data_IF_806308204938
#
_entry.id   IF_806308204938
#
_cell.length_a   1.000
_cell.length_b   1.000
_cell.length_c   1.000
_cell.angle_alpha   90.00
_cell.angle_beta   90.00
_cell.angle_gamma   90.00
#
_symmetry.space_group_name_H-M   'P 1'
#
loop_
_entity.id
_entity.type
_entity.pdbx_description
1 polymer ?
#
# COMPACT_ATOMS: atom_id res chain seq x y z
N UNK A 1 -55.41 -65.03 -12.23
CA UNK A 1 -55.29 -63.50 -13.14
C UNK A 1 -53.58 -62.46 -12.75
N UNK A 2 -53.35 -62.66 -12.07
CA UNK A 2 -52.91 -61.97 -10.72
C UNK A 2 -50.68 -61.91 -11.07
N UNK A 3 -50.58 -63.04 -11.35
CA UNK A 3 -49.24 -63.43 -11.59
C UNK A 3 -48.76 -63.03 -13.26
N UNK A 4 -49.37 -63.49 -13.67
CA UNK A 4 -48.86 -62.80 -15.39
C UNK A 4 -48.26 -61.38 -15.41
N UNK A 5 -48.99 -60.34 -14.79
CA UNK A 5 -49.29 -59.14 -14.75
C UNK A 5 -47.65 -58.74 -13.98
N UNK A 6 -47.69 -59.54 -13.16
CA UNK A 6 -46.25 -58.58 -12.15
C UNK A 6 -44.84 -58.85 -13.15
N UNK A 7 -44.33 -60.54 -14.19
CA UNK A 7 -43.57 -60.66 -14.92
C UNK A 7 -43.38 -58.98 -16.12
N UNK A 8 -44.78 -58.89 -16.26
CA UNK A 8 -44.69 -58.08 -17.64
C UNK A 8 -44.16 -56.74 -17.23
N UNK A 9 -44.51 -56.09 -15.84
CA UNK A 9 -44.17 -54.94 -15.37
C UNK A 9 -42.87 -54.91 -15.22
N UNK A 10 -42.12 -56.21 -14.75
CA UNK A 10 -40.75 -56.22 -14.43
C UNK A 10 -39.91 -56.22 -15.82
N UNK A 11 -40.45 -56.92 -16.27
CA UNK A 11 -40.16 -56.74 -18.07
C UNK A 11 -39.80 -55.14 -18.36
N UNK A 12 -40.77 -54.65 -18.25
CA UNK A 12 -40.89 -53.13 -18.94
C UNK A 12 -40.27 -52.46 -17.92
N UNK A 13 -39.91 -52.61 -16.36
CA UNK A 13 -39.29 -51.83 -15.99
C UNK A 13 -37.85 -52.29 -15.91
N UNK A 14 -37.10 -53.55 -16.50
CA UNK A 14 -36.04 -53.98 -16.80
C UNK A 14 -35.30 -52.95 -18.28
N UNK A 15 -36.61 -52.77 -19.25
CA UNK A 15 -36.54 -52.42 -20.37
C UNK A 15 -36.33 -51.21 -20.20
N UNK A 16 -36.93 -50.35 -19.55
CA UNK A 16 -36.79 -48.57 -19.29
C UNK A 16 -35.53 -48.25 -18.43
N UNK A 17 -35.04 -49.21 -17.75
CA UNK A 17 -33.83 -48.62 -17.02
C UNK A 17 -32.75 -48.65 -17.60
N UNK A 18 -32.78 -49.90 -18.60
CA UNK A 18 -31.98 -50.38 -19.77
C UNK A 18 -31.68 -49.04 -20.73
N UNK A 19 -32.92 -48.84 -21.14
CA UNK A 19 -32.85 -47.87 -21.98
C UNK A 19 -31.96 -46.11 -21.06
N UNK A 20 -32.76 -45.81 -20.09
CA UNK A 20 -32.10 -44.98 -19.17
C UNK A 20 -30.88 -44.82 -19.05
N UNK A 21 -30.22 -46.10 -18.73
CA UNK A 21 -28.73 -46.50 -18.32
C UNK A 21 -27.98 -45.95 -19.51
N UNK A 22 -28.71 -46.47 -20.88
CA UNK A 22 -27.78 -46.45 -22.47
C UNK A 22 -27.70 -45.14 -23.21
N UNK A 23 -29.10 -44.25 -22.54
CA UNK A 23 -29.00 -42.53 -22.57
C UNK A 23 -28.41 -42.06 -21.87
N UNK A 24 -28.01 -42.29 -20.74
CA UNK A 24 -27.14 -41.74 -19.94
C UNK A 24 -26.01 -42.02 -20.02
N UNK A 25 -25.34 -43.36 -20.00
CA UNK A 25 -23.90 -43.30 -20.88
C UNK A 25 -23.65 -42.70 -22.30
N UNK A 26 -24.93 -42.81 -23.40
CA UNK A 26 -24.80 -41.93 -24.47
C UNK A 26 -24.42 -40.75 -24.13
N UNK A 27 -24.91 -39.84 -23.43
CA UNK A 27 -24.59 -38.30 -22.62
C UNK A 27 -23.41 -38.15 -21.93
N UNK A 28 -22.96 -39.00 -21.20
CA UNK A 28 -21.00 -39.48 -20.58
C UNK A 28 -20.48 -39.63 -21.69
N UNK A 29 -20.88 -40.10 -22.62
CA UNK A 29 -19.79 -40.47 -24.14
C UNK A 29 -19.93 -38.66 -24.79
N UNK A 30 -20.86 -38.41 -25.03
CA UNK A 30 -21.29 -36.89 -25.54
C UNK A 30 -20.38 -35.92 -25.14
N UNK A 31 -20.53 -35.97 -23.26
CA UNK A 31 -19.97 -34.92 -22.69
C UNK A 31 -18.30 -35.22 -22.80
N UNK A 32 -17.57 -36.19 -22.72
CA UNK A 32 -16.45 -36.61 -22.85
C UNK A 32 -15.80 -36.56 -24.58
N UNK A 33 -17.10 -36.30 -25.30
CA UNK A 33 -16.65 -35.82 -26.73
C UNK A 33 -16.41 -34.25 -26.77
N UNK A 34 -17.55 -33.82 -26.13
CA UNK A 34 -17.31 -32.64 -26.07
C UNK A 34 -16.00 -32.01 -25.34
N UNK A 35 -15.46 -32.65 -24.11
CA UNK A 35 -14.29 -32.30 -23.70
C UNK A 35 -12.71 -32.72 -24.23
N UNK A 36 -13.33 -34.01 -25.03
CA UNK A 36 -11.93 -34.44 -25.62
C UNK A 36 -11.90 -33.02 -27.54
N UNK A 37 -12.99 -32.63 -27.79
CA UNK A 37 -12.90 -32.01 -28.90
C UNK A 37 -12.58 -30.56 -27.96
N UNK A 38 -13.21 -30.31 -27.22
CA UNK A 38 -12.34 -29.11 -26.26
C UNK A 38 -10.41 -29.14 -26.23
N UNK A 39 -10.10 -30.45 -25.73
CA UNK A 39 -8.70 -30.41 -25.56
C UNK A 39 -7.82 -30.90 -26.76
N UNK A 40 -8.58 -31.16 -28.05
CA UNK A 40 -8.19 -31.89 -29.05
C UNK A 40 -8.46 -30.88 -30.27
N UNK A 41 -9.44 -29.66 -29.97
CA UNK A 41 -8.83 -28.10 -30.55
C UNK A 41 -7.81 -27.08 -29.72
N UNK A 42 -6.89 -27.94 -28.43
CA UNK A 42 -5.84 -27.54 -28.37
C UNK A 42 -5.00 -28.15 -28.93
N UNK A 43 -4.69 -28.75 -30.02
CA UNK A 43 -3.56 -29.26 -30.67
C UNK A 43 -3.16 -27.74 -31.32
N UNK A 44 -1.70 -27.24 -31.11
CA UNK A 44 -0.77 -26.22 -31.55
C UNK A 44 -1.31 -25.70 -32.49
N UNK A 45 -2.45 -24.94 -32.90
CA UNK A 45 -2.27 -24.15 -33.74
C UNK A 45 -1.79 -22.50 -33.31
N UNK A 46 -0.54 -22.86 -33.82
CA UNK A 46 0.43 -21.95 -34.05
C UNK A 46 -0.76 -20.14 -34.21
N UNK A 47 -1.66 -19.93 -33.26
CA UNK A 47 -2.24 -19.06 -33.62
C UNK A 47 -1.39 -17.75 -33.76
N UNK A 48 -0.90 -17.06 -34.24
CA UNK A 48 -0.34 -16.06 -35.16
C UNK A 48 -1.85 -15.43 -34.78
N UNK A 49 -1.41 -14.84 -33.22
CA UNK A 49 -2.29 -13.78 -32.95
C UNK A 49 -1.62 -12.27 -33.51
N UNK A 50 -2.63 -12.25 -35.03
CA UNK A 50 -2.49 -11.01 -34.46
C UNK A 50 -3.18 -9.88 -33.68
N UNK A 51 -2.06 -9.97 -32.88
CA UNK A 51 -2.64 -9.01 -31.82
C UNK A 51 -2.61 -7.82 -32.41
N UNK A 52 -3.65 -7.11 -32.34
CA UNK A 52 -4.05 -5.76 -33.07
C UNK A 52 -2.52 -4.82 -31.81
N UNK A 53 -1.75 -4.32 -32.80
CA UNK A 53 -0.70 -3.72 -31.99
C UNK A 53 -0.82 -3.52 -30.38
N UNK A 54 -0.31 -4.00 -29.50
CA UNK A 54 -0.66 -3.91 -28.41
C UNK A 54 -0.61 -2.24 -28.30
N UNK A 55 -1.53 -1.31 -28.27
CA UNK A 55 -1.59 0.40 -28.24
C UNK A 55 -0.41 0.57 -27.33
N UNK A 56 0.39 1.32 -28.12
CA UNK A 56 1.95 1.53 -27.15
C UNK A 56 1.47 2.41 -25.84
N UNK A 57 2.16 1.92 -24.48
CA UNK A 57 1.65 2.56 -23.33
C UNK A 57 1.70 3.76 -23.18
N UNK A 58 1.00 4.28 -23.03
CA UNK A 58 0.78 6.14 -22.79
C UNK A 58 1.27 6.76 -21.72
N UNK A 59 2.15 7.68 -21.63
CA UNK A 59 3.05 7.84 -20.36
C UNK A 59 2.50 9.30 -19.67
N UNK A 60 1.83 8.36 -18.42
CA UNK A 60 0.86 9.22 -17.82
C UNK A 60 1.28 10.46 -17.43
N UNK A 61 2.63 10.55 -17.15
CA UNK A 61 3.44 11.81 -16.84
C UNK A 61 3.27 13.44 -18.18
N UNK A 62 3.40 12.93 -19.24
CA UNK A 62 3.15 13.86 -20.25
C UNK A 62 2.07 14.38 -20.84
N UNK A 63 0.81 13.39 -20.15
CA UNK A 63 -1.06 13.91 -20.00
C UNK A 63 -1.36 15.05 -19.21
N UNK A 64 -1.43 16.18 -20.22
CA UNK A 64 -2.56 17.19 -18.85
C UNK A 64 -3.94 16.54 -18.15
N UNK A 65 -4.44 17.16 -17.94
CA UNK A 65 -5.22 17.15 -16.21
C UNK A 65 -6.17 16.57 -16.53
N UNK A 66 -7.01 16.88 -17.89
CA UNK A 66 -8.06 16.84 -18.31
C UNK A 66 -8.14 15.40 -18.85
N UNK A 67 -7.00 15.22 -19.47
CA UNK A 67 -7.07 13.48 -20.66
C UNK A 67 -6.28 12.71 -19.63
N UNK A 68 -6.06 13.06 -18.19
CA UNK A 68 -5.69 11.75 -16.94
C UNK A 68 -6.61 11.04 -16.19
N UNK A 69 -7.07 10.00 -16.13
CA UNK A 69 -8.37 9.56 -15.86
C UNK A 69 -8.93 9.41 -14.74
N UNK A 70 -9.82 9.32 -13.97
CA UNK A 70 -10.28 10.43 -12.53
C UNK A 70 -9.50 9.34 -11.50
N UNK A 71 -9.90 8.22 -11.46
CA UNK A 71 -9.19 7.13 -10.87
C UNK A 71 -7.75 7.58 -10.33
N UNK A 72 -6.76 8.00 -11.69
CA UNK A 72 -5.62 8.26 -11.11
C UNK A 72 -5.30 9.92 -10.52
N UNK A 73 -5.90 10.73 -10.64
CA UNK A 73 -5.65 11.78 -10.15
C UNK A 73 -6.02 11.94 -8.32
N UNK A 74 -5.24 12.38 -7.60
CA UNK A 74 -5.14 12.90 -6.22
C UNK A 74 -7.18 13.42 -5.50
N UNK A 75 -7.60 13.98 -6.54
CA UNK A 75 -8.83 13.79 -5.70
C UNK A 75 -9.88 13.24 -6.04
N UNK A 76 -9.43 11.64 -6.36
CA UNK A 76 -10.59 11.25 -6.01
C UNK A 76 -10.13 9.71 -5.11
N UNK A 77 -9.13 10.21 -4.35
CA UNK A 77 -8.55 9.15 -3.26
C UNK A 77 -8.81 10.59 -1.80
N UNK A 78 -8.20 11.70 -2.13
CA UNK A 78 -8.09 12.76 -1.03
C UNK A 78 -8.89 13.92 -1.51
N UNK A 79 -9.98 14.06 -0.42
CA UNK A 79 -11.13 15.13 0.07
C UNK A 79 -11.00 16.37 1.04
N UNK A 80 -10.16 15.97 1.71
CA UNK A 80 -9.35 16.91 2.85
C UNK A 80 -7.98 17.64 2.46
N UNK A 81 -8.23 17.93 1.23
CA UNK A 81 -6.19 18.00 0.91
C UNK A 81 -6.11 19.61 0.72
N UNK A 82 -7.23 20.95 0.73
CA UNK A 82 -7.23 22.02 1.60
C UNK A 82 -6.80 22.29 2.92
N UNK A 83 -7.00 21.56 3.76
CA UNK A 83 -6.78 21.40 5.38
C UNK A 83 -5.32 20.71 5.56
N UNK A 84 -4.83 19.61 4.64
CA UNK A 84 -3.50 19.16 4.90
C UNK A 84 -2.58 20.58 4.95
N UNK A 85 -1.52 20.66 5.78
CA UNK A 85 -0.27 21.86 6.05
C UNK A 85 0.41 21.84 4.70
N UNK A 86 0.29 20.45 4.00
CA UNK A 86 1.55 20.28 3.01
C UNK A 86 0.51 20.06 1.61
N UNK A 87 -0.85 20.83 1.18
CA UNK A 87 -1.45 20.98 0.16
C UNK A 87 -0.78 21.00 -0.94
N UNK A 88 0.25 21.88 -0.89
CA UNK A 88 1.30 22.46 -2.22
C UNK A 88 1.70 20.74 -2.82
N UNK A 89 1.95 20.23 -2.50
CA UNK A 89 2.57 18.73 -2.91
C UNK A 89 1.89 18.17 -4.25
N UNK A 90 0.11 18.48 -3.43
CA UNK A 90 -0.86 18.67 -4.38
C UNK A 90 -1.35 18.79 -5.44
N UNK A 91 -1.30 20.51 -5.18
CA UNK A 91 -1.85 21.58 -6.19
C UNK A 91 -0.74 21.64 -7.45
N UNK A 92 0.17 20.79 -7.43
CA UNK A 92 1.27 20.81 -9.09
C UNK A 92 0.92 19.13 -9.65
N UNK A 93 0.36 18.56 -8.91
CA UNK A 93 0.22 17.18 -9.07
C UNK A 93 -0.64 16.95 -10.23
N UNK A 94 -0.14 16.10 -11.53
CA UNK A 94 -1.61 15.99 -12.68
C UNK A 94 -2.16 14.38 -12.11
N UNK A 95 -1.30 13.73 -11.70
CA UNK A 95 -1.70 12.04 -11.03
C UNK A 95 -1.18 11.98 -9.51
N UNK A 96 -1.94 11.01 -9.21
CA UNK A 96 -1.25 10.74 -8.08
C UNK A 96 0.21 10.01 -7.76
N UNK A 97 0.74 9.76 -8.64
CA UNK A 97 2.43 9.60 -8.54
C UNK A 97 3.20 10.53 -8.82
N UNK A 98 2.85 11.79 -9.50
CA UNK A 98 3.26 12.68 -9.08
C UNK A 98 3.64 13.20 -7.70
N UNK A 99 2.66 13.13 -6.36
CA UNK A 99 3.22 13.42 -5.76
C UNK A 99 4.09 12.44 -4.75
N UNK A 100 4.40 11.66 -5.10
CA UNK A 100 5.33 10.46 -4.80
C UNK A 100 6.79 10.66 -5.35
N UNK A 101 6.87 11.40 -6.94
CA UNK A 101 7.68 11.89 -7.52
C UNK A 101 8.47 12.98 -7.00
N UNK A 102 7.61 14.37 -6.36
CA UNK A 102 7.85 15.62 -6.24
C UNK A 102 8.34 15.73 -4.85
N UNK A 103 8.06 13.73 -4.13
CA UNK A 103 8.26 14.12 -2.51
C UNK A 103 9.68 14.93 -2.07
N UNK A 104 10.84 13.96 -2.58
CA UNK A 104 11.90 14.28 -1.98
C UNK A 104 12.39 16.02 -2.32
N UNK A 105 11.84 16.60 -3.73
CA UNK A 105 12.17 18.11 -3.83
C UNK A 105 11.58 18.58 -3.10
N UNK A 106 10.23 18.31 -2.30
CA UNK A 106 8.99 18.96 -1.84
C UNK A 106 9.87 19.47 -0.14
N UNK A 107 10.28 18.04 0.74
CA UNK A 107 10.74 17.83 2.03
C UNK A 107 12.07 18.70 1.84
N UNK A 108 12.94 18.64 0.87
CA UNK A 108 14.23 19.53 1.30
C UNK A 108 14.02 21.02 1.02
N UNK A 109 13.10 21.47 0.04
CA UNK A 109 12.77 23.10 0.24
C UNK A 109 12.13 23.24 1.16
N UNK A 110 11.03 22.41 1.96
CA UNK A 110 10.30 22.95 2.62
C UNK A 110 10.95 22.81 4.29
N UNK A 111 11.58 21.79 4.55
CA UNK A 111 12.23 21.87 5.76
C UNK A 111 13.72 23.34 5.89
N UNK A 112 14.15 23.80 4.07
CA UNK A 112 14.75 24.98 4.35
C UNK A 112 14.34 25.86 4.48
N UNK A 113 13.00 25.99 3.98
CA UNK A 113 12.67 27.26 4.20
C UNK A 113 11.87 27.23 5.56
N UNK A 114 11.48 26.51 6.43
CA UNK A 114 11.07 26.21 7.86
C UNK A 114 11.82 27.31 8.43
N UNK A 115 11.17 28.24 9.08
CA UNK A 115 11.06 28.99 10.17
C UNK A 115 10.64 28.50 11.30
N UNK A 116 11.15 28.57 12.97
CA UNK A 116 10.68 28.29 13.97
C UNK A 116 9.30 29.37 14.11
N UNK A 117 8.70 29.98 15.14
CA UNK A 117 7.97 30.33 15.94
C UNK A 117 8.74 31.20 16.58
N UNK A 118 8.19 31.94 17.39
CA UNK A 118 9.31 33.53 18.21
C UNK A 118 9.32 32.98 19.70
N UNK A 119 8.94 32.02 20.41
CA UNK A 119 9.45 31.03 21.23
C UNK A 119 10.65 29.98 21.26
N UNK A 120 10.75 29.62 19.76
CA UNK A 120 11.49 28.43 19.37
C UNK A 120 12.92 28.62 18.90
N UNK A 121 13.04 29.98 19.31
CA UNK A 121 14.51 30.48 18.43
C UNK A 121 15.97 30.24 19.28
N UNK A 122 16.26 29.46 20.34
CA UNK A 122 17.45 28.88 20.22
C UNK A 122 17.95 28.00 19.58
N UNK A 123 18.71 28.74 18.44
CA UNK A 123 19.51 27.56 17.57
C UNK A 123 20.99 27.83 18.08
N UNK A 124 21.29 26.13 18.09
CA UNK A 124 22.59 26.21 18.82
C UNK A 124 22.75 25.06 18.03
N UNK A 125 25.03 24.74 17.55
CA UNK A 125 25.10 23.56 16.78
C UNK A 125 25.54 22.65 18.42
N UNK A 126 25.01 21.23 17.85
CA UNK A 126 25.55 20.32 18.72
C UNK A 126 26.68 19.49 17.68
N UNK A 127 27.65 19.81 18.83
CA UNK A 127 28.98 19.24 17.79
C UNK A 127 28.56 18.03 19.06
N UNK A 128 28.50 16.77 18.10
CA UNK A 128 29.08 15.61 18.24
C UNK A 128 27.62 14.81 19.19
N UNK A 129 26.80 14.35 17.97
CA UNK A 129 26.10 13.69 17.72
C UNK A 129 27.54 12.54 17.50
N UNK A 130 27.69 10.88 17.86
CA UNK A 130 28.92 10.47 17.09
C UNK A 130 29.22 10.83 16.39
N UNK A 131 28.83 11.31 15.16
CA UNK A 131 29.53 11.78 13.86
C UNK A 131 28.73 12.91 13.21
N UNK A 132 29.71 13.92 13.20
CA UNK A 132 29.24 15.84 12.29
C UNK A 132 28.50 16.16 12.98
N UNK A 133 28.51 17.70 12.54
CA UNK A 133 27.91 18.84 13.53
C UNK A 133 26.34 18.91 12.58
N UNK A 134 25.30 19.19 14.20
CA UNK A 134 24.11 19.23 13.70
C UNK A 134 23.17 21.07 14.00
N UNK A 135 22.59 21.69 12.89
CA UNK A 135 22.27 22.92 13.66
C UNK A 135 20.61 22.03 14.38
N UNK A 136 20.84 22.50 15.74
CA UNK A 136 19.42 22.34 16.19
C UNK A 136 18.80 23.20 16.62
N UNK A 137 17.68 23.58 16.22
CA UNK A 137 16.86 24.30 17.08
C UNK A 137 15.27 24.15 17.16
N UNK A 138 15.35 24.35 18.83
CA UNK A 138 14.41 23.98 19.57
C UNK A 138 14.20 25.04 20.98
N UNK A 139 13.08 24.67 21.66
CA UNK A 139 13.01 25.84 22.70
C UNK A 139 13.88 25.29 23.63
N UNK A 140 13.97 23.96 23.95
CA UNK A 140 14.66 23.53 25.04
C UNK A 140 16.06 22.56 24.83
N UNK A 141 17.28 22.67 24.44
CA UNK A 141 18.48 21.88 23.69
C UNK A 141 18.44 20.67 24.84
N UNK A 142 17.96 20.57 25.95
CA UNK A 142 18.56 19.27 26.61
C UNK A 142 17.53 18.33 25.77
N UNK A 143 16.59 18.69 25.49
CA UNK A 143 15.70 17.20 24.85
C UNK A 143 16.54 16.56 23.71
N UNK A 144 17.51 17.00 23.50
CA UNK A 144 18.56 16.68 22.55
C UNK A 144 19.05 15.06 23.36
N UNK A 145 20.17 15.50 24.44
CA UNK A 145 20.34 14.08 25.26
C UNK A 145 19.48 12.81 25.35
N UNK A 146 18.13 12.80 25.49
CA UNK A 146 17.54 12.24 25.42
C UNK A 146 17.77 11.31 24.00
N UNK A 147 18.17 11.31 22.71
CA UNK A 147 18.99 10.84 21.79
C UNK A 147 20.17 10.29 20.82
N UNK A 148 20.28 9.61 20.16
CA UNK A 148 21.22 9.59 19.56
C UNK A 148 21.08 10.88 18.13
N UNK A 149 21.87 11.59 17.86
CA UNK A 149 21.91 12.11 16.65
C UNK A 149 22.74 11.23 15.69
N UNK A 150 22.71 11.26 14.93
CA UNK A 150 23.68 11.10 13.32
C UNK A 150 23.80 12.45 12.39
N UNK A 151 25.09 12.33 11.92
CA UNK A 151 25.20 12.96 10.94
C UNK A 151 26.13 12.50 9.90
N UNK A 152 26.92 11.68 9.22
CA UNK A 152 27.84 11.14 8.69
C UNK A 152 28.25 12.07 7.42
N UNK A 153 26.91 12.84 6.78
CA UNK A 153 27.34 13.88 5.83
C UNK A 153 28.04 15.11 6.19
N UNK A 154 29.17 15.46 5.85
CA UNK A 154 29.89 16.54 6.29
C UNK A 154 29.83 17.89 5.12
N UNK A 155 29.28 17.79 3.95
CA UNK A 155 29.29 18.24 2.80
C UNK A 155 28.39 19.46 3.12
N UNK A 156 27.16 18.93 3.91
CA UNK A 156 25.80 20.19 3.60
C UNK A 156 25.36 20.29 4.98
N UNK A 157 25.01 21.83 5.49
CA UNK A 157 24.16 21.54 6.58
C UNK A 157 22.90 20.91 6.88
N UNK A 158 22.90 20.24 8.01
CA UNK A 158 21.90 19.55 8.59
C UNK A 158 21.05 20.00 9.35
N UNK A 159 19.84 20.18 9.42
CA UNK A 159 19.26 21.12 10.39
C UNK A 159 18.30 19.81 11.31
N UNK A 160 17.97 19.76 12.47
CA UNK A 160 17.19 19.60 13.48
C UNK A 160 16.06 20.36 14.09
N UNK A 161 15.00 20.27 13.53
CA UNK A 161 13.98 21.42 14.46
C UNK A 161 12.76 20.32 14.86
N UNK A 162 12.52 20.84 16.00
CA UNK A 162 11.62 20.45 17.20
C UNK A 162 10.90 21.52 17.70
N UNK A 163 9.92 21.66 17.52
CA UNK A 163 8.52 22.94 17.89
C UNK A 163 8.40 22.59 19.74
N UNK A 164 7.62 23.28 20.34
CA UNK A 164 6.83 23.74 21.50
C UNK A 164 6.38 22.33 21.98
N UNK A 165 7.10 21.58 23.15
CA UNK A 165 6.18 20.93 23.37
C UNK A 165 6.54 19.21 22.98
N UNK A 166 7.69 19.11 22.43
CA UNK A 166 8.31 18.11 21.77
C UNK A 166 8.76 17.05 22.68
N UNK A 167 8.98 16.01 23.21
CA UNK A 167 8.96 14.95 23.87
C UNK A 167 9.65 13.95 23.17
N UNK A 168 10.85 13.83 23.42
CA UNK A 168 11.60 12.28 23.08
C UNK A 168 12.04 11.71 24.75
N UNK A 169 11.91 10.36 24.20
CA UNK A 169 11.80 9.20 25.86
C UNK A 169 13.33 8.64 25.24
N UNK A 170 13.95 8.41 24.32
CA UNK A 170 15.21 7.16 23.27
C UNK A 170 14.65 7.45 21.87
N UNK A 171 15.56 6.89 21.54
CA UNK A 171 15.84 6.58 19.94
C UNK A 171 17.17 7.30 19.13
N UNK A 172 17.09 7.01 17.89
CA UNK A 172 18.13 7.45 16.94
C UNK A 172 17.25 8.78 15.75
N UNK A 173 18.23 9.86 15.67
CA UNK A 173 17.48 10.91 14.66
C UNK A 173 18.94 11.25 13.82
N UNK A 174 18.56 10.43 12.62
CA UNK A 174 20.01 10.50 11.57
C UNK A 174 19.74 11.14 10.35
N UNK A 175 20.38 12.71 10.61
CA UNK A 175 19.99 13.70 9.42
C UNK A 175 21.05 13.81 8.26
N UNK A 176 22.00 12.41 8.31
CA UNK A 176 22.62 12.23 6.93
C UNK A 176 22.10 12.75 5.83
N UNK A 177 20.84 11.93 4.88
CA UNK A 177 20.78 11.97 4.24
C UNK A 177 19.64 13.16 3.47
N UNK A 178 18.86 13.95 4.83
CA UNK A 178 18.34 14.77 4.77
C UNK A 178 17.48 15.46 5.96
N UNK A 179 17.40 16.51 6.44
CA UNK A 179 17.01 17.29 7.92
C UNK A 179 15.98 16.96 8.25
N UNK A 180 15.55 16.81 9.71
CA UNK A 180 14.40 16.30 10.50
C UNK A 180 13.86 17.59 11.26
N UNK A 181 12.39 17.36 11.00
CA UNK A 181 11.23 18.46 11.26
C UNK A 181 10.10 17.61 12.41
N UNK A 182 9.81 17.84 13.78
CA UNK A 182 9.46 17.32 14.64
C UNK A 182 8.35 18.49 15.21
N UNK A 183 6.70 18.64 14.82
CA UNK A 183 6.04 19.78 15.16
C UNK A 183 5.69 19.47 16.70
N UNK A 184 4.62 20.48 16.76
CA UNK A 184 4.02 20.79 18.72
C UNK A 184 3.42 19.37 18.94
N UNK A 185 4.06 19.71 20.56
CA UNK A 185 3.69 18.40 21.27
C UNK A 185 4.26 16.42 20.32
N UNK A 186 4.97 16.85 20.03
CA UNK A 186 4.94 14.86 19.07
C UNK A 186 5.63 14.42 20.11
N UNK A 187 5.57 13.14 20.56
CA UNK A 187 5.85 12.38 21.16
C UNK A 187 6.50 11.45 20.76
N UNK A 188 8.00 11.29 20.68
CA UNK A 188 9.08 9.97 20.16
C UNK A 188 9.05 9.07 21.30
N UNK A 189 8.46 7.99 21.35
CA UNK A 189 8.69 6.53 22.60
C UNK A 189 9.96 6.18 22.22
N UNK A 190 10.53 5.09 23.46
CA UNK A 190 12.55 4.72 22.91
C UNK A 190 12.36 3.74 21.69
N UNK A 191 13.76 3.81 21.31
CA UNK A 191 13.83 2.82 20.09
C UNK A 191 12.81 3.36 18.32
N UNK A 192 12.70 4.40 18.72
CA UNK A 192 12.04 4.89 17.15
C UNK A 192 13.66 5.82 16.68
N UNK A 193 13.78 5.22 15.10
CA UNK A 193 14.75 5.66 14.43
C UNK A 193 14.00 6.35 13.34
N UNK A 194 14.69 7.73 13.32
CA UNK A 194 14.24 8.56 11.80
C UNK A 194 15.56 8.30 11.34
N UNK A 195 15.11 8.38 9.98
CA UNK A 195 16.38 8.61 8.90
C UNK A 195 15.70 9.78 7.77
N UNK A 196 16.10 10.90 7.50
CA UNK A 196 15.79 11.89 7.06
C UNK A 196 16.03 12.18 5.74
N UNK A 197 15.32 12.90 4.38
CA UNK A 197 14.58 14.14 5.00
C UNK A 197 12.90 13.73 5.57
N UNK A 198 12.58 14.02 6.57
CA UNK A 198 11.45 13.78 7.40
C UNK A 198 10.55 14.56 8.00
N UNK A 199 9.25 15.00 7.99
CA UNK A 199 8.66 15.59 8.37
C UNK A 199 7.62 15.47 9.17
N UNK A 200 7.17 15.62 10.41
CA UNK A 200 6.44 15.26 11.55
C UNK A 200 5.69 16.05 12.16
N UNK A 201 4.43 16.30 11.56
CA UNK A 201 3.40 17.13 11.96
C UNK A 201 2.57 16.99 13.57
N UNK A 202 2.26 18.20 13.90
CA UNK A 202 1.85 18.11 15.36
C UNK A 202 1.09 17.05 15.81
N UNK A 203 1.37 17.16 17.35
CA UNK A 203 0.66 16.10 18.35
C UNK A 203 0.62 14.05 17.65
N UNK A 204 1.26 14.03 16.70
CA UNK A 204 2.08 12.85 16.56
C UNK A 204 2.49 11.66 17.39
N UNK A 205 2.31 11.20 17.41
CA UNK A 205 2.58 9.96 18.60
C UNK A 205 3.70 8.94 17.58
N UNK A 206 5.11 8.86 17.77
CA UNK A 206 5.72 7.85 17.43
C UNK A 206 6.13 6.63 18.21
N UNK A 207 5.40 5.62 18.16
CA UNK A 207 5.46 4.53 19.18
C UNK A 207 6.94 3.76 18.99
N UNK A 208 6.87 2.53 20.13
CA UNK A 208 8.46 2.10 20.48
C UNK A 208 8.48 1.34 18.94
N UNK A 209 9.47 1.09 18.39
CA UNK A 209 9.93 0.31 16.82
C UNK A 209 9.71 1.27 15.60
N UNK A 210 9.05 2.38 15.68
CA UNK A 210 8.83 3.29 14.25
C UNK A 210 10.12 3.39 13.53
N UNK A 211 10.17 3.04 12.52
CA UNK A 211 11.70 2.92 11.11
C UNK A 211 10.79 4.23 10.23
N UNK A 212 11.45 5.20 10.53
CA UNK A 212 11.03 6.16 8.99
C UNK A 212 12.26 6.47 8.27
N UNK A 213 12.54 6.41 7.34
CA UNK A 213 13.33 6.46 6.09
C UNK A 213 12.85 6.75 4.89
N UNK A 214 14.22 7.84 4.05
CA UNK A 214 14.04 8.28 2.76
C UNK A 214 13.07 9.38 3.25
N UNK A 215 12.23 9.98 2.06
CA UNK A 215 11.65 11.24 2.39
C UNK A 215 10.16 10.77 2.66
N UNK A 216 9.81 11.26 3.84
CA UNK A 216 8.80 10.88 4.98
C UNK A 216 7.88 12.23 5.24
N UNK A 217 6.88 12.49 4.98
CA UNK A 217 5.69 13.27 5.36
C UNK A 217 4.70 12.14 6.41
N UNK A 218 4.84 13.07 7.67
CA UNK A 218 4.14 12.98 8.54
C UNK A 218 3.06 14.16 8.70
N UNK A 219 1.78 13.96 8.54
CA UNK A 219 0.34 14.24 8.99
C UNK A 219 0.44 14.95 10.30
N UNK A 220 -0.56 15.84 11.10
CA UNK A 220 -0.85 15.95 12.37
C UNK A 220 -1.81 14.91 13.21
N UNK A 221 -1.48 14.89 14.38
CA UNK A 221 -2.57 14.06 14.96
C UNK A 221 -2.55 12.51 14.49
N UNK A 222 -1.15 11.98 14.25
CA UNK A 222 -1.16 10.53 13.46
C UNK A 222 -0.42 9.63 14.94
N UNK A 223 -0.66 8.60 14.58
CA UNK A 223 -0.06 7.63 15.47
C UNK A 223 0.75 6.26 14.55
N UNK A 224 2.26 6.66 14.98
CA UNK A 224 3.01 5.45 14.37
C UNK A 224 3.69 4.42 14.93
N UNK A 225 3.89 3.52 14.52
CA UNK A 225 4.58 2.33 14.84
C UNK A 225 5.07 1.52 13.40
N UNK A 226 4.74 1.64 12.51
CA UNK A 226 5.12 0.73 11.14
C UNK A 226 6.80 1.60 10.34
N UNK A 227 7.05 0.32 10.13
CA UNK A 227 8.20 1.15 9.16
C UNK A 227 7.87 2.10 7.88
N UNK A 228 8.27 2.83 7.65
CA UNK A 228 7.79 4.26 6.74
C UNK A 228 9.06 4.51 5.80
N UNK A 229 8.72 4.07 4.65
CA UNK A 229 9.56 4.63 3.23
C UNK A 229 8.93 5.63 2.02
N UNK A 230 9.54 6.72 1.79
CA UNK A 230 9.19 7.52 0.70
C UNK A 230 7.78 7.15 0.91
N UNK A 231 7.19 8.27 1.68
CA UNK A 231 5.73 8.23 2.08
C UNK A 231 5.52 9.35 2.18
N UNK A 232 3.96 9.57 2.05
CA UNK A 232 3.18 10.53 2.57
C UNK A 232 1.63 9.93 3.10
N UNK A 233 1.85 10.20 4.40
CA UNK A 233 0.85 10.17 5.37
C UNK A 233 -0.22 11.11 6.71
N UNK A 234 -1.49 11.57 5.83
CA UNK A 234 -1.90 12.68 6.09
C UNK A 234 -2.76 12.69 7.49
N UNK A 235 -3.19 13.66 8.06
CA UNK A 235 -4.01 13.95 9.33
C UNK A 235 -4.66 12.43 9.73
N UNK A 236 -4.36 12.28 11.10
CA UNK A 236 -5.31 11.78 11.91
C UNK A 236 -5.46 9.86 11.24
N UNK A 237 -4.27 9.59 10.36
CA UNK A 237 -4.07 8.55 10.35
C UNK A 237 -3.19 7.53 11.10
N UNK A 238 -3.71 6.63 11.42
CA UNK A 238 -2.70 5.33 12.25
C UNK A 238 -2.20 4.09 11.41
N UNK A 239 -1.08 4.26 11.67
CA UNK A 239 -0.37 3.05 11.29
C UNK A 239 0.34 2.79 12.74
N UNK A 240 -0.32 2.34 13.90
CA UNK A 240 -0.14 1.89 15.11
C UNK A 240 0.16 1.03 15.33
N UNK A 241 0.71 -0.09 14.69
CA UNK A 241 0.74 -1.14 14.48
C UNK A 241 2.43 -1.42 13.59
N UNK A 242 3.20 -2.64 13.92
CA UNK A 242 4.04 -3.33 13.34
C UNK A 242 3.67 -3.53 11.90
N UNK A 243 3.99 -2.93 10.52
CA UNK A 243 4.12 -3.02 9.18
C UNK A 243 4.82 -2.52 8.55
N UNK A 244 4.51 -2.36 7.07
CA UNK A 244 5.82 -1.80 6.11
C UNK A 244 4.51 -0.82 4.96
N UNK A 245 4.85 0.28 4.84
CA UNK A 245 4.46 1.18 4.04
C UNK A 245 5.50 2.18 3.51
N UNK A 246 5.82 1.86 2.02
CA UNK A 246 7.43 1.80 1.69
C UNK A 246 6.46 2.57 -0.02
N UNK A 247 6.89 3.53 -0.22
CA UNK A 247 6.19 4.26 -1.87
C UNK A 247 4.83 4.77 -1.78
N UNK A 248 4.12 5.08 -1.26
CA UNK A 248 2.72 4.79 -0.56
C UNK A 248 2.12 6.33 -0.31
N UNK A 249 1.03 6.57 -0.82
CA UNK A 249 -0.35 7.46 -0.30
C UNK A 249 -1.10 6.92 1.21
N UNK A 250 -1.10 8.13 2.26
CA UNK A 250 -2.56 7.56 3.25
C UNK A 250 -2.79 8.25 3.19
N UNK A 251 -4.29 8.47 3.22
CA UNK A 251 -4.86 9.40 3.19
C UNK A 251 -5.65 9.87 4.56
N UNK A 252 -6.27 10.64 4.90
CA UNK A 252 -6.69 11.28 6.29
C UNK A 252 -7.68 10.32 6.42
N UNK A 253 -7.74 10.37 8.11
CA UNK A 253 -7.76 9.02 8.83
C UNK A 253 -8.17 7.65 8.09
N UNK A 254 -7.08 7.26 7.24
CA UNK A 254 -6.74 6.13 7.23
C UNK A 254 -5.38 5.42 8.26
N UNK A 255 -6.21 3.97 7.91
CA UNK A 255 -5.68 2.83 8.84
C UNK A 255 -5.20 1.69 8.38
N UNK A 256 -4.15 1.29 9.15
CA UNK A 256 -3.46 0.34 8.96
C UNK A 256 -3.15 -0.30 10.58
N UNK A 257 -3.95 -1.51 10.44
CA UNK A 257 -4.24 -2.49 11.14
C UNK A 257 -3.16 -3.39 11.44
N UNK A 258 -2.35 -4.33 12.43
CA UNK A 258 -1.66 -4.60 12.26
C UNK A 258 -0.88 -5.58 11.51
N UNK A 259 0.49 -5.84 11.11
CA UNK A 259 0.60 -6.68 10.14
C UNK A 259 0.69 -6.35 8.75
N UNK A 260 -0.02 -5.29 8.49
CA UNK A 260 -0.28 -4.68 7.09
C UNK A 260 0.93 -4.45 6.18
N UNK A 261 1.38 -5.08 5.18
CA UNK A 261 2.63 -4.47 4.09
C UNK A 261 2.03 -4.31 3.40
N UNK A 262 2.34 -3.39 2.45
CA UNK A 262 3.02 -2.69 1.04
C UNK A 262 3.92 -2.78 0.15
N UNK A 263 3.54 -4.37 -0.71
CA UNK A 263 4.48 -4.64 -1.60
C UNK A 263 4.55 -3.35 -2.15
N UNK A 264 6.04 -2.83 -2.54
CA UNK A 264 6.82 -1.50 -3.85
C UNK A 264 6.99 -2.30 -4.74
N UNK A 265 7.87 -3.53 -5.07
CA UNK A 265 8.48 -3.45 -6.44
C UNK A 265 8.17 -5.00 -6.87
N UNK A 266 8.15 -4.77 -8.30
CA UNK A 266 7.52 -6.33 -9.22
C UNK A 266 8.82 -6.81 -9.00
N UNK A 267 8.49 -8.21 -8.40
CA UNK A 267 9.50 -9.29 -8.13
C UNK A 267 10.13 -10.04 -9.74
N UNK A 268 9.54 -9.88 -10.42
CA UNK A 268 9.94 -10.72 -11.77
C UNK A 268 10.27 -9.14 -13.16
N UNK A 269 10.32 -8.51 -12.53
CA UNK A 269 10.17 -7.29 -13.46
C UNK A 269 11.02 -5.85 -12.51
N UNK A 270 12.33 -5.88 -13.38
CA UNK A 270 12.90 -4.40 -13.09
C UNK A 270 12.48 -3.13 -13.70
N UNK A 271 11.59 -3.54 -14.85
CA UNK A 271 10.69 -1.84 -15.56
C UNK A 271 9.91 -1.36 -14.24
N UNK A 272 9.15 0.06 -15.08
CA UNK A 272 8.17 0.61 -15.01
C UNK A 272 6.94 0.00 -14.53
N UNK A 273 6.25 0.45 -13.54
CA UNK A 273 5.37 -0.02 -12.87
C UNK A 273 3.54 0.11 -14.15
N UNK A 274 3.08 -1.00 -14.73
CA UNK A 274 2.09 -0.37 -15.92
C UNK A 274 0.84 -0.57 -14.69
N UNK A 275 -0.39 0.39 -15.61
CA UNK A 275 -1.68 0.73 -14.61
C UNK A 275 -2.57 0.27 -16.23
N UNK A 276 -3.95 -0.19 -16.08
CA UNK A 276 -4.51 -0.37 -17.37
C UNK A 276 -5.82 0.19 -16.49
N UNK A 277 -6.48 1.39 -17.35
CA UNK A 277 -7.56 2.35 -16.91
C UNK A 277 -8.49 2.11 -18.09
N UNK A 278 -9.53 1.29 -18.10
CA UNK A 278 -11.16 0.43 -19.03
C UNK A 278 -9.10 -0.22 -20.15
N UNK A 279 -9.47 -0.22 -21.75
CA UNK A 279 -8.26 -0.66 -22.59
C UNK A 279 -7.01 0.11 -22.80
N UNK A 280 -6.96 0.91 -22.12
CA UNK A 280 -5.54 2.32 -21.98
C UNK A 280 -4.71 1.64 -20.78
N UNK A 281 -3.49 1.25 -21.36
CA UNK A 281 -2.31 0.71 -20.48
C UNK A 281 -1.61 2.56 -20.37
N UNK A 282 -1.11 2.53 -18.91
CA UNK A 282 -0.72 3.42 -18.59
C UNK A 282 0.89 3.28 -18.01
N UNK A 283 1.85 3.68 -18.42
CA UNK A 283 3.02 3.73 -18.02
C UNK A 283 3.30 5.30 -16.81
N UNK A 284 3.23 4.16 -15.60
CA UNK A 284 3.76 5.18 -14.49
C UNK A 284 4.85 5.77 -14.62
N UNK A 285 6.53 5.97 -15.05
CA UNK A 285 7.28 6.00 -15.01
C UNK A 285 7.93 5.20 -13.72
N UNK A 286 7.67 5.28 -12.56
CA UNK A 286 7.81 4.26 -11.39
C UNK A 286 8.18 2.85 -11.19
N UNK A 287 9.41 2.80 -10.85
CA UNK A 287 9.55 1.19 -10.82
C UNK A 287 9.22 0.54 -9.21
N UNK A 288 8.86 1.90 -8.36
CA UNK A 288 8.08 1.41 -7.22
C UNK A 288 7.03 2.46 -6.66
N UNK A 289 6.19 1.60 -6.03
CA UNK A 289 5.04 2.31 -6.12
C UNK A 289 4.02 1.00 -4.98
N UNK A 290 4.02 1.59 -3.56
CA UNK A 290 3.57 0.89 -2.60
C UNK A 290 1.81 1.15 -2.60
N UNK A 291 1.11 1.31 -1.83
CA UNK A 291 -0.58 1.83 -1.67
C UNK A 291 -0.61 3.08 -2.22
N UNK A 292 -1.71 3.20 -2.83
CA UNK A 292 -2.85 4.83 -2.38
C UNK A 292 -3.91 4.22 -2.02
N UNK A 293 -3.54 4.84 -0.85
CA UNK A 293 -5.28 4.78 0.38
C UNK A 293 -5.67 6.05 0.90
N UNK A 294 -7.34 6.06 0.34
CA UNK A 294 -7.89 7.30 -0.04
C UNK A 294 -8.57 7.61 1.73
N UNK A 295 -8.60 8.86 1.61
CA UNK A 295 -9.58 9.41 3.19
C UNK A 295 -10.55 8.24 3.56
N UNK A 296 -10.37 8.23 4.88
CA UNK A 296 -10.98 6.94 5.70
C UNK A 296 -10.88 5.51 5.00
N UNK A 297 -10.00 5.72 4.52
CA UNK A 297 -10.01 3.97 4.25
C UNK A 297 -9.05 3.03 4.91
N UNK A 298 -9.35 1.49 5.05
CA UNK A 298 -8.51 0.92 5.94
C UNK A 298 -8.07 -0.46 5.21
N UNK A 299 -7.30 -0.52 5.97
CA UNK A 299 -6.05 -2.24 5.77
C UNK A 299 -6.46 -3.02 6.94
N UNK A 300 -7.47 -3.79 6.79
CA UNK A 300 -7.44 -5.33 8.06
C UNK A 300 -5.88 -5.76 8.61
N UNK A 301 -6.08 -6.29 9.21
CA UNK A 301 -5.13 -7.00 10.26
C UNK A 301 -3.98 -8.17 8.84
N UNK A 302 -3.06 -8.26 9.09
CA UNK A 302 -2.16 -8.87 7.83
C UNK A 302 -2.90 -9.09 6.83
N UNK A 303 -2.87 -7.77 6.61
CA UNK A 303 -3.00 -7.63 4.95
C UNK A 303 -2.17 -7.38 4.13
N UNK A 304 -1.79 -8.22 2.93
CA UNK A 304 -0.67 -7.71 2.30
C UNK A 304 -1.20 -6.89 0.58
N UNK A 305 -0.69 -5.58 0.09
CA UNK A 305 -1.00 -5.44 -1.17
C UNK A 305 -0.04 -5.72 -2.21
N UNK A 306 -0.16 -5.91 -2.99
CA UNK A 306 0.76 -6.08 -3.94
C UNK A 306 1.27 -4.27 -4.83
N UNK A 307 2.09 -4.38 -5.60
CA UNK A 307 2.58 -3.25 -5.89
C UNK A 307 1.60 -2.32 -6.60
N UNK A 308 1.51 -1.02 -6.23
CA UNK A 308 0.61 -0.09 -7.07
C UNK A 308 -0.94 -0.60 -6.74
N UNK A 309 -1.88 -0.94 -5.60
CA UNK A 309 -2.38 -1.33 -5.36
C UNK A 309 -3.36 0.33 -4.54
N UNK A 310 -3.87 0.92 -5.45
CA UNK A 310 -5.19 2.11 -4.97
C UNK A 310 -6.46 1.57 -4.71
N UNK A 311 -6.74 2.35 -3.30
CA UNK A 311 -7.36 2.10 -2.85
C UNK A 311 -8.48 3.84 -2.59
N UNK A 312 -10.08 3.41 -3.10
CA UNK A 312 -10.49 4.74 -3.16
C UNK A 312 -10.73 5.31 -1.83
N UNK A 313 -11.53 6.16 -1.96
CA UNK A 313 -12.37 6.77 -0.07
C UNK A 313 -13.07 5.87 0.30
N UNK A 314 -12.92 5.78 1.55
CA UNK A 314 -13.68 4.75 2.40
C UNK A 314 -13.94 3.49 2.64
N UNK A 315 -13.14 3.07 1.88
CA UNK A 315 -13.09 1.46 1.59
C UNK A 315 -12.45 0.76 2.58
N UNK A 316 -12.73 -0.62 2.53
CA UNK A 316 -11.90 -1.34 3.96
C UNK A 316 -11.85 -2.39 3.46
N UNK A 317 -10.83 -3.29 3.88
CA UNK A 317 -10.08 -4.54 3.26
C UNK A 317 -9.97 -5.53 4.58
N UNK A 318 -10.72 -6.53 4.39
CA UNK A 318 -11.00 -7.30 5.47
C UNK A 318 -9.31 -7.76 5.82
N UNK A 319 -9.08 -8.36 7.13
CA UNK A 319 -8.11 -9.00 7.75
C UNK A 319 -7.74 -10.30 6.99
N UNK A 320 -6.47 -10.69 6.70
CA UNK A 320 -5.73 -11.66 5.72
C UNK A 320 -6.65 -11.77 4.34
N UNK A 321 -6.29 -10.60 3.71
CA UNK A 321 -6.61 -10.54 2.68
C UNK A 321 -5.75 -9.87 1.94
N UNK A 322 -4.93 -10.77 0.63
CA UNK A 322 -4.72 -10.39 -0.26
C UNK A 322 -5.03 -9.67 -1.44
N UNK A 323 -4.39 -8.31 -1.52
CA UNK A 323 -5.03 -7.35 -2.19
C UNK A 323 -4.20 -7.15 -3.59
N UNK A 324 -4.18 -7.38 -4.97
CA UNK A 324 -3.91 -6.92 -5.99
C UNK A 324 -3.48 -6.02 -6.26
N UNK A 325 -2.69 -5.87 -7.37
CA UNK A 325 -2.48 -4.40 -8.58
C UNK A 325 -3.47 -3.88 -8.92
N UNK A 326 -4.06 -2.73 -8.69
CA UNK A 326 -5.68 -2.45 -9.52
C UNK A 326 -6.23 -1.09 -8.72
N UNK A 327 -7.38 -1.36 -9.02
CA UNK A 327 -8.22 0.08 -8.40
C UNK A 327 -9.63 -0.89 -7.84
N UNK A 328 -9.43 -0.37 -6.48
CA UNK A 328 -10.99 -0.85 -5.87
C UNK A 328 -11.30 0.30 -5.20
N UNK A 329 -12.71 0.20 -4.73
CA UNK A 329 -13.70 1.73 -3.95
C UNK A 329 -13.88 2.60 -5.02
N UNK A 330 -14.93 4.03 -5.02
CA UNK A 330 -14.95 4.21 -3.18
C UNK A 330 -15.57 3.63 -2.70
N UNK A 331 -15.98 3.51 -1.41
CA UNK A 331 -16.85 3.31 -0.25
C UNK A 331 -17.18 1.52 -0.35
N UNK A 332 -16.30 0.80 -0.58
CA UNK A 332 -16.52 -0.76 -0.80
C UNK A 332 -15.87 -1.23 -0.03
N UNK A 333 -16.43 -2.62 0.78
CA UNK A 333 -15.80 -3.76 1.21
C UNK A 333 -15.09 -4.65 0.59
N UNK A 334 -14.01 -4.98 0.65
CA UNK A 334 -13.06 -6.28 0.22
C UNK A 334 -12.61 -6.83 0.96
N UNK A 335 -13.37 -8.18 0.69
CA UNK A 335 -12.98 -9.47 1.38
C UNK A 335 -12.56 -10.33 0.62
N UNK A 336 -11.75 -11.31 1.53
CA UNK A 336 -11.68 -13.08 0.68
C UNK A 336 -13.03 -13.47 0.24
N UNK A 337 -13.58 -14.05 -0.34
CA UNK A 337 -14.70 -14.96 -0.29
C UNK A 337 -14.43 -15.83 0.54
N UNK A 338 -15.20 -15.92 1.92
CA UNK A 338 -15.12 -17.05 2.26
C UNK A 338 -15.76 -18.07 2.00
N UNK A 339 -15.51 -19.67 1.60
CA UNK A 339 -15.64 -20.59 0.74
C UNK A 339 -17.20 -20.71 1.21
N UNK A 340 -17.95 -20.75 -0.13
CA UNK A 340 -19.45 -21.69 0.06
C UNK A 340 -19.23 -23.03 0.81
N UNK A 341 -18.20 -23.57 1.32
CA UNK A 341 -17.71 -25.00 2.05
C UNK A 341 -16.56 -24.98 2.98
N UNK A 342 -16.79 -23.81 4.28
CA UNK A 342 -15.73 -24.48 5.11
C UNK A 342 -14.20 -24.10 5.03
N UNK A 343 -13.83 -22.84 5.81
CA UNK A 343 -12.30 -22.16 5.24
C UNK A 343 -11.46 -23.17 5.68
N UNK A 344 -11.54 -23.96 6.47
CA UNK A 344 -9.81 -24.53 7.09
C UNK A 344 -9.85 -26.02 5.96
N UNK A 345 -9.32 -26.17 5.37
CA UNK A 345 -9.16 -27.92 5.07
C UNK A 345 -8.54 -28.55 6.31
N UNK A 346 -8.70 -29.57 6.87
CA UNK A 346 -8.13 -30.37 8.26
C UNK A 346 -8.11 -31.76 7.62
N UNK A 347 -6.74 -32.16 7.48
CA UNK A 347 -6.34 -33.12 7.07
C UNK A 347 -5.02 -33.69 8.89
N UNK A 348 -5.30 -35.31 8.63
CA UNK A 348 -5.12 -35.80 9.43
C UNK A 348 -3.30 -35.63 9.38
N UNK A 349 -2.21 -35.02 10.29
CA UNK A 349 -1.02 -35.06 10.40
C UNK A 349 -0.28 -36.70 10.19
N UNK A 350 0.03 -36.97 8.85
CA UNK A 350 0.98 -38.26 8.75
C UNK A 350 2.05 -38.26 9.40
N UNK A 351 2.33 -39.26 10.66
CA UNK A 351 3.31 -38.71 11.58
C UNK A 351 4.30 -40.02 10.85
N UNK A 352 5.25 -39.97 10.89
CA UNK A 352 6.36 -40.53 10.39
C UNK A 352 6.71 -42.31 10.80
N UNK A 353 6.47 -43.27 10.17
CA UNK A 353 6.20 -44.69 10.77
C UNK A 353 7.68 -44.78 11.09
N UNK A 354 7.72 -44.70 12.51
CA UNK A 354 9.74 -44.86 13.26
C UNK A 354 10.31 -46.20 12.61
#
# INVERSE_FOLDING_TARGET
MTEHASVWIQAVCCVLTSCLTLYYVHQLHASRNEESREKDGRRNVAVATTSAPVAKPVKLNTLPLDEVPLVLRPSYYFSHLHEFKHYDLFHHATNVFDVLDNLHAYCEKWLEAYTPEKTSKAKTTIKGGKVGDVSLTCPDPAIASACTLLNYETKKPRRLCLDDGVRIMGGVLDVSEGSIYLGKNVVMEPNVYIKGPAIIGDNTVLRFGTYIRGDVIIGKHCVIRCEIKHALIMDKAELCHPGYCGDSLCGYKSHFANQVSTANLNLLSASTIYVQVNDVVYDTGRRKIGVILGDFSQLGCSVVTDPCTLVGMKTAVYPLTRVNKGFYGPSEIIKNKPMEHGVIERTKLRVAQD
#
